data_IF_013082949803
#
_entry.id   IF_013082949803
#
_cell.length_a   1.000
_cell.length_b   1.000
_cell.length_c   1.000
_cell.angle_alpha   90.00
_cell.angle_beta   90.00
_cell.angle_gamma   90.00
#
_symmetry.space_group_name_H-M   'P 1'
#
loop_
_entity.id
_entity.type
_entity.pdbx_description
1 polymer ?
#
# COMPACT_ATOMS: atom_id res chain seq x y z
N UNK A 1 -55.03 -4.58 -16.76
CA UNK A 1 -53.51 -5.51 -15.85
C UNK A 1 -52.55 -5.27 -16.35
N UNK A 2 -51.67 -4.55 -17.44
CA UNK A 2 -50.17 -3.98 -17.57
C UNK A 2 -49.90 -2.08 -17.24
N UNK A 3 -51.45 -1.61 -16.87
CA UNK A 3 -51.09 -0.16 -16.15
C UNK A 3 -51.25 -0.40 -14.89
N UNK A 4 -50.98 -1.38 -14.43
CA UNK A 4 -51.65 -0.97 -13.01
C UNK A 4 -49.79 -2.09 -12.56
N UNK A 5 -49.37 -3.05 -13.09
CA UNK A 5 -48.15 -2.88 -13.07
C UNK A 5 -46.78 -2.02 -13.31
N UNK A 6 -46.79 -1.23 -14.09
CA UNK A 6 -46.18 -0.36 -14.31
C UNK A 6 -46.12 0.91 -13.05
N UNK A 7 -47.45 1.05 -12.65
CA UNK A 7 -47.30 2.14 -11.46
C UNK A 7 -46.56 1.56 -10.62
N UNK A 8 -46.99 0.05 -10.38
CA UNK A 8 -46.41 -0.64 -9.36
C UNK A 8 -44.74 -0.39 -8.97
N UNK A 9 -43.99 -0.96 -10.54
CA UNK A 9 -43.10 -0.45 -10.57
C UNK A 9 -41.78 0.82 -10.10
N UNK A 10 -42.56 1.97 -10.65
CA UNK A 10 -42.29 3.26 -10.77
C UNK A 10 -42.56 3.42 -9.41
N UNK A 11 -43.07 3.28 -8.50
CA UNK A 11 -43.50 3.59 -6.96
C UNK A 11 -41.91 2.82 -6.42
N UNK A 12 -41.97 1.43 -6.80
CA UNK A 12 -40.90 0.72 -6.12
C UNK A 12 -39.69 1.50 -6.33
N UNK A 13 -39.28 1.96 -7.31
CA UNK A 13 -37.54 2.72 -7.88
C UNK A 13 -37.52 3.85 -7.33
N UNK A 14 -38.65 4.97 -6.75
CA UNK A 14 -38.80 5.93 -5.73
C UNK A 14 -38.48 5.56 -4.54
N UNK A 15 -39.04 4.93 -4.10
CA UNK A 15 -38.52 4.23 -2.55
C UNK A 15 -37.47 3.77 -2.33
N UNK A 16 -36.90 3.27 -3.33
CA UNK A 16 -35.58 2.14 -3.42
C UNK A 16 -34.29 3.69 -3.86
N UNK A 17 -34.63 4.97 -4.64
CA UNK A 17 -33.33 5.75 -4.82
C UNK A 17 -33.97 6.68 -3.33
N UNK A 18 -34.80 6.78 -2.85
CA UNK A 18 -35.31 7.56 -1.90
C UNK A 18 -34.44 7.06 -0.51
N UNK A 19 -34.26 5.55 -0.49
CA UNK A 19 -33.41 4.89 0.86
C UNK A 19 -32.26 4.98 0.91
N UNK A 20 -31.89 5.15 -0.61
CA UNK A 20 -30.29 5.24 -0.72
C UNK A 20 -29.77 6.46 -0.62
N UNK A 21 -30.47 7.44 -0.60
CA UNK A 21 -30.36 9.28 -0.33
C UNK A 21 -30.16 9.32 1.28
N UNK A 22 -30.33 8.74 1.74
CA UNK A 22 -30.77 8.72 3.32
C UNK A 22 -29.40 8.39 4.12
N UNK A 23 -28.64 7.34 3.41
CA UNK A 23 -27.11 7.21 4.02
C UNK A 23 -26.60 8.60 4.37
N UNK A 24 -26.62 9.30 5.75
CA UNK A 24 -25.57 10.23 6.23
C UNK A 24 -24.34 9.58 4.99
N UNK A 25 -23.97 9.81 4.33
CA UNK A 25 -21.75 10.01 3.87
C UNK A 25 -22.05 10.90 5.11
N UNK A 26 -21.05 10.11 6.19
CA UNK A 26 -20.15 10.55 6.66
C UNK A 26 -19.05 10.44 6.49
N UNK A 27 -18.86 11.81 6.11
CA UNK A 27 -17.30 11.92 5.60
C UNK A 27 -16.38 11.06 7.07
N UNK A 28 -15.79 10.46 6.28
CA UNK A 28 -15.30 9.54 7.02
C UNK A 28 -14.37 10.44 8.00
N UNK A 29 -14.30 10.48 9.26
CA UNK A 29 -13.50 10.95 10.01
C UNK A 29 -12.09 10.25 9.93
N UNK A 30 -11.36 11.26 9.18
CA UNK A 30 -9.80 9.96 9.48
C UNK A 30 -9.59 10.06 10.60
N UNK A 31 -9.52 8.94 11.12
CA UNK A 31 -9.09 8.63 12.38
C UNK A 31 -7.88 9.55 12.90
N UNK A 32 -7.76 9.40 13.86
CA UNK A 32 -6.52 10.48 14.66
C UNK A 32 -5.47 9.53 14.44
N UNK A 33 -4.28 9.55 14.22
CA UNK A 33 -2.98 8.95 14.08
C UNK A 33 -3.05 8.48 15.60
N UNK A 34 -3.68 9.41 16.92
CA UNK A 34 -3.54 8.84 18.33
C UNK A 34 -4.31 7.60 18.20
N UNK A 35 -5.54 7.73 17.94
CA UNK A 35 -6.48 6.40 18.57
C UNK A 35 -5.99 5.24 17.58
N UNK A 36 -5.51 5.54 16.24
CA UNK A 36 -4.84 4.42 15.67
C UNK A 36 -3.60 3.72 16.81
N UNK A 37 -3.07 4.54 17.13
CA UNK A 37 -1.99 4.16 18.00
C UNK A 37 -2.05 3.59 19.46
N UNK A 38 -3.33 4.08 19.78
CA UNK A 38 -3.90 3.64 21.56
C UNK A 38 -4.80 2.44 21.27
N UNK A 39 -5.25 1.93 19.84
CA UNK A 39 -6.08 1.08 19.66
C UNK A 39 -4.50 -0.70 19.21
N UNK A 40 -3.48 -0.03 18.00
CA UNK A 40 -2.43 -0.49 18.23
C UNK A 40 -1.69 -1.13 19.55
N UNK A 41 -1.52 -0.22 20.47
CA UNK A 41 -0.57 -0.70 21.48
C UNK A 41 -1.76 -1.73 22.44
N UNK A 42 -2.75 -1.35 22.43
CA UNK A 42 -4.21 -2.27 23.26
C UNK A 42 -4.01 -3.66 22.45
N UNK A 43 -4.51 -3.60 21.46
CA UNK A 43 -4.01 -4.91 20.42
C UNK A 43 -2.67 -5.80 20.73
N UNK A 44 -1.64 -5.03 20.82
CA UNK A 44 -0.25 -5.40 21.47
C UNK A 44 0.06 -6.11 22.61
N UNK A 45 -0.86 -5.78 23.56
CA UNK A 45 -0.64 -6.05 24.94
C UNK A 45 -2.03 -7.69 24.65
N UNK A 46 -2.85 -7.48 24.11
CA UNK A 46 -3.23 -9.09 23.56
C UNK A 46 -2.34 -10.25 23.07
N UNK A 47 -2.05 -9.40 22.41
CA UNK A 47 -0.85 -10.33 21.83
C UNK A 47 0.30 -10.90 22.70
N UNK A 48 0.49 -9.90 23.56
CA UNK A 48 1.39 -10.64 24.40
C UNK A 48 0.71 -11.46 25.89
N UNK A 49 -0.11 -11.07 26.37
CA UNK A 49 -1.46 -11.83 27.41
C UNK A 49 -1.89 -13.18 26.67
N UNK A 50 -2.14 -12.91 25.06
CA UNK A 50 -2.19 -14.21 24.39
C UNK A 50 -0.98 -15.28 24.32
N UNK A 51 0.11 -15.24 23.73
CA UNK A 51 1.15 -15.69 23.83
C UNK A 51 1.80 -15.97 25.35
N UNK A 52 1.95 -15.34 26.12
CA UNK A 52 1.68 -15.55 27.80
C UNK A 52 1.52 -16.81 28.03
N UNK A 53 -0.10 -16.66 27.77
CA UNK A 53 -0.80 -17.79 28.38
C UNK A 53 -0.90 -19.31 27.31
N UNK A 54 -0.37 -19.18 26.02
CA UNK A 54 -0.19 -20.24 25.13
C UNK A 54 1.31 -21.08 25.44
N UNK A 55 2.11 -20.24 26.39
CA UNK A 55 3.37 -20.62 26.00
C UNK A 55 4.14 -20.99 24.78
N UNK A 56 3.90 -19.95 24.12
CA UNK A 56 4.38 -20.01 22.90
C UNK A 56 5.92 -18.84 22.75
N UNK A 57 6.70 -19.06 21.76
CA UNK A 57 7.77 -18.33 21.67
C UNK A 57 7.22 -17.24 20.37
N UNK A 58 6.00 -17.31 20.37
CA UNK A 58 5.84 -16.65 18.67
C UNK A 58 5.81 -14.87 19.30
N UNK A 59 6.61 -13.83 18.83
CA UNK A 59 7.08 -12.70 19.03
C UNK A 59 5.47 -11.86 18.77
N UNK A 60 5.28 -11.19 20.10
CA UNK A 60 3.46 -10.60 19.70
C UNK A 60 3.86 -9.31 18.85
N UNK A 61 4.85 -8.70 18.79
CA UNK A 61 4.69 -7.87 17.47
C UNK A 61 3.98 -8.46 16.10
N UNK A 62 5.02 -9.72 15.90
CA UNK A 62 4.15 -10.41 14.75
C UNK A 62 2.71 -10.96 14.40
N UNK A 63 2.30 -10.97 16.21
CA UNK A 63 0.76 -11.36 15.88
C UNK A 63 0.32 -9.64 15.50
N UNK A 64 0.47 -9.08 16.39
CA UNK A 64 -0.02 -7.73 16.03
C UNK A 64 0.07 -6.81 14.52
N UNK A 65 1.03 -7.07 13.90
CA UNK A 65 1.00 -6.22 12.83
C UNK A 65 0.41 -7.39 11.64
N UNK A 66 -0.02 -9.11 12.01
CA UNK A 66 -0.55 -9.78 11.55
C UNK A 66 -1.96 -9.82 11.34
N UNK A 67 -2.43 -9.42 12.69
CA UNK A 67 -3.99 -9.19 12.70
C UNK A 67 -4.04 -7.55 12.05
N UNK A 68 -3.30 -6.68 12.32
CA UNK A 68 -3.63 -5.27 11.20
C UNK A 68 -3.95 -5.72 9.85
N UNK A 69 -2.67 -6.02 9.27
CA UNK A 69 -2.87 -6.43 7.91
C UNK A 69 -3.49 -7.47 7.08
N UNK A 70 -4.54 -8.01 8.01
CA UNK A 70 -5.16 -9.51 7.78
C UNK A 70 -6.08 -8.83 6.48
N UNK A 71 -6.69 -8.33 6.27
CA UNK A 71 -7.81 -8.03 5.64
C UNK A 71 -7.45 -7.30 4.25
N UNK A 72 -6.14 -6.65 4.03
CA UNK A 72 -5.10 -5.93 2.97
C UNK A 72 -4.69 -6.50 2.76
N UNK A 73 -3.81 -7.25 2.95
CA UNK A 73 -2.76 -7.54 2.72
C UNK A 73 -2.46 -9.47 3.37
N UNK A 74 -3.13 -10.53 2.77
CA UNK A 74 -3.11 -11.37 3.58
C UNK A 74 -3.15 -12.83 2.48
N UNK A 75 -2.92 -12.23 1.73
CA UNK A 75 -2.04 -13.04 0.41
C UNK A 75 -1.06 -14.00 0.36
N UNK A 76 -0.68 -15.26 -0.74
CA UNK A 76 -0.02 -16.12 -0.35
C UNK A 76 1.50 -15.65 0.19
N UNK A 77 1.86 -14.41 -1.14
CA UNK A 77 3.00 -13.55 -1.06
C UNK A 77 3.49 -12.87 0.14
N UNK A 78 2.44 -12.65 0.87
CA UNK A 78 2.54 -11.67 2.11
C UNK A 78 2.92 -12.86 3.19
N UNK A 79 1.79 -13.78 3.78
CA UNK A 79 2.02 -14.96 4.11
C UNK A 79 3.34 -15.44 4.62
N UNK A 80 3.65 -16.08 3.16
CA UNK A 80 5.33 -16.09 2.93
C UNK A 80 6.48 -15.29 3.56
N UNK A 81 5.83 -14.26 3.97
CA UNK A 81 7.25 -13.32 4.22
C UNK A 81 6.86 -12.78 5.84
N UNK A 82 5.23 -12.29 6.09
CA UNK A 82 5.18 -12.48 7.15
C UNK A 82 4.56 -13.10 8.31
N UNK A 83 4.26 -14.77 7.30
CA UNK A 83 3.68 -15.46 8.34
C UNK A 83 2.00 -15.24 8.60
N UNK A 84 1.20 -16.48 8.25
CA UNK A 84 -0.46 -16.25 8.21
C UNK A 84 -0.52 -15.37 9.32
N UNK A 85 -1.81 -14.96 8.93
CA UNK A 85 -2.85 -14.02 10.17
C UNK A 85 -3.65 -15.43 11.16
N UNK A 86 -2.93 -15.41 12.69
CA UNK A 86 -3.83 -16.84 13.30
C UNK A 86 -5.39 -16.09 13.79
N UNK A 87 -5.72 -17.21 12.88
CA UNK A 87 -7.01 -17.45 13.39
C UNK A 87 -7.78 -17.11 14.96
N UNK A 88 -6.91 -18.06 15.55
CA UNK A 88 -6.96 -18.39 17.45
C UNK A 88 -6.85 -17.11 17.68
N UNK A 89 -5.88 -16.24 17.45
CA UNK A 89 -5.47 -14.86 18.03
C UNK A 89 -6.73 -13.72 17.53
N UNK A 90 -7.30 -13.71 16.12
CA UNK A 90 -8.33 -13.13 16.14
C UNK A 90 -9.49 -12.97 16.72
N UNK A 91 -9.97 -14.74 17.12
CA UNK A 91 -11.03 -14.74 18.00
C UNK A 91 -10.96 -14.83 19.27
N UNK A 92 -9.71 -14.61 20.00
CA UNK A 92 -9.15 -13.85 20.93
C UNK A 92 -9.26 -12.25 21.32
N UNK A 93 -8.70 -11.44 20.33
CA UNK A 93 -8.97 -10.37 20.20
C UNK A 93 -10.60 -9.97 20.21
N UNK A 94 -10.90 -10.27 19.18
CA UNK A 94 -12.30 -10.20 19.14
C UNK A 94 -13.24 -10.51 20.16
N UNK A 95 -13.24 -11.58 21.25
CA UNK A 95 -13.71 -11.88 22.48
C UNK A 95 -13.05 -10.43 23.54
N UNK A 96 -12.30 -9.98 23.26
CA UNK A 96 -11.67 -9.02 24.27
C UNK A 96 -12.08 -7.88 24.31
N UNK A 97 -12.03 -7.00 23.11
CA UNK A 97 -12.05 -5.98 22.61
C UNK A 97 -11.83 -5.82 20.62
N UNK A 98 -13.83 -6.35 20.81
CA UNK A 98 -13.92 -6.37 19.26
C UNK A 98 -14.06 -5.25 18.39
N UNK A 99 -13.38 -4.06 19.10
CA UNK A 99 -13.63 -2.91 18.23
C UNK A 99 -11.98 -2.42 17.48
N UNK A 100 -11.05 -3.32 18.03
CA UNK A 100 -9.89 -3.33 17.51
C UNK A 100 -9.73 -3.78 16.05
N UNK A 101 -11.12 -4.65 15.49
CA UNK A 101 -11.92 -5.29 14.16
C UNK A 101 -11.06 -3.69 12.69
N UNK A 102 -11.02 -2.94 13.46
CA UNK A 102 -11.57 -1.68 12.70
C UNK A 102 -10.03 -1.22 11.78
N UNK A 103 -9.32 -1.93 12.86
CA UNK A 103 -7.98 -1.53 12.58
C UNK A 103 -7.20 -2.03 11.71
N UNK A 104 -8.10 -3.28 10.75
CA UNK A 104 -7.54 -3.81 9.87
C UNK A 104 -8.09 -3.25 8.32
N UNK A 105 -8.93 -2.21 8.74
CA UNK A 105 -9.86 -1.50 7.94
C UNK A 105 -9.59 0.01 7.46
N UNK A 106 -8.61 0.24 8.71
CA UNK A 106 -7.82 1.36 8.71
C UNK A 106 -7.18 1.75 7.17
N UNK A 107 -7.55 3.15 6.54
CA UNK A 107 -7.39 3.68 5.42
C UNK A 107 -6.07 4.71 5.90
N UNK A 108 -6.11 5.62 5.36
CA UNK A 108 -5.15 7.21 5.73
C UNK A 108 -5.36 7.68 6.97
N UNK A 109 -4.52 7.60 7.65
CA UNK A 109 -4.14 8.98 9.36
C UNK A 109 -3.09 9.87 8.62
N UNK A 110 -3.62 10.87 9.75
CA UNK A 110 -3.18 12.36 9.59
C UNK A 110 -1.61 12.05 10.08
N UNK A 111 -0.35 12.12 9.91
CA UNK A 111 0.98 12.66 10.70
C UNK A 111 0.73 13.54 10.71
N UNK A 112 0.73 14.17 12.34
CA UNK A 112 0.80 15.22 13.25
C UNK A 112 1.98 16.32 12.67
N UNK A 113 3.07 15.93 12.81
CA UNK A 113 3.83 16.84 12.34
C UNK A 113 4.40 17.50 10.85
N UNK A 114 3.54 16.96 9.96
CA UNK A 114 3.69 17.40 8.70
C UNK A 114 1.98 17.84 8.44
N UNK A 115 1.17 17.15 8.79
CA UNK A 115 -0.35 17.29 8.33
C UNK A 115 -0.43 16.24 6.54
N UNK A 116 0.74 15.53 6.62
CA UNK A 116 0.39 14.34 5.12
C UNK A 116 -0.58 13.17 5.51
N UNK A 117 -1.38 12.64 4.53
CA UNK A 117 -1.63 11.58 5.77
C UNK A 117 -1.15 10.23 4.62
N UNK A 118 -0.58 8.78 5.34
CA UNK A 118 -0.46 7.84 5.59
C UNK A 118 -1.28 6.57 5.38
N UNK A 119 -0.84 5.69 4.61
CA UNK A 119 -1.80 4.71 4.61
C UNK A 119 -1.45 4.03 6.05
N UNK A 120 -1.98 3.48 6.72
CA UNK A 120 -1.76 2.92 7.86
C UNK A 120 -1.49 1.85 7.78
N UNK A 121 -2.58 0.91 7.12
CA UNK A 121 -2.56 -0.75 7.32
C UNK A 121 -1.32 -1.03 6.25
N UNK A 122 -0.90 -0.19 5.13
CA UNK A 122 0.14 -0.61 4.22
C UNK A 122 1.47 -0.16 5.08
N UNK A 123 1.68 1.08 5.91
CA UNK A 123 2.48 1.12 7.27
C UNK A 123 2.96 0.31 7.68
N UNK A 124 1.78 -0.49 8.00
CA UNK A 124 2.01 -1.64 9.65
C UNK A 124 2.46 -2.81 8.39
N UNK A 125 2.03 -3.02 7.41
CA UNK A 125 2.47 -4.09 6.60
C UNK A 125 4.16 -4.03 6.03
N UNK A 126 4.56 -2.88 5.72
CA UNK A 126 6.01 -2.18 5.20
C UNK A 126 6.46 -2.49 6.64
N UNK A 127 6.41 -2.01 8.05
CA UNK A 127 7.05 -2.08 9.09
C UNK A 127 7.67 -3.56 9.11
N UNK A 128 6.71 -4.59 8.71
CA UNK A 128 6.68 -5.80 9.33
C UNK A 128 7.83 -6.71 8.25
N UNK A 129 7.55 -6.21 6.89
CA UNK A 129 8.93 -6.69 6.04
C UNK A 129 9.40 -6.72 6.20
N UNK A 130 9.89 -5.35 6.72
CA UNK A 130 11.55 -4.48 6.69
C UNK A 130 11.62 -5.07 8.00
N UNK A 131 11.19 -5.30 9.08
CA UNK A 131 11.17 -5.86 10.24
C UNK A 131 11.81 -7.46 10.07
N UNK A 132 11.13 -8.03 8.86
CA UNK A 132 11.52 -9.75 8.42
C UNK A 132 12.54 -9.50 7.39
N UNK A 133 13.16 -8.26 7.14
CA UNK A 133 14.27 -7.61 6.15
C UNK A 133 13.97 -8.30 4.73
N UNK A 134 12.90 -8.45 4.50
CA UNK A 134 12.49 -7.55 2.86
C UNK A 134 11.83 -6.58 2.91
N UNK A 135 12.66 -5.05 2.80
CA UNK A 135 12.05 -3.57 2.77
C UNK A 135 11.97 -3.65 1.53
N UNK A 136 12.85 -4.06 0.39
CA UNK A 136 11.96 -3.59 -0.87
C UNK A 136 11.19 -3.91 -1.67
N UNK A 137 10.64 -5.07 -1.92
CA UNK A 137 9.31 -5.87 -2.46
C UNK A 137 8.04 -5.53 -1.71
N UNK A 138 8.46 -5.28 -0.55
CA UNK A 138 7.49 -5.22 -0.04
C UNK A 138 7.07 -3.78 0.70
N UNK A 139 7.62 -2.61 0.26
CA UNK A 139 7.61 -1.09 0.39
C UNK A 139 7.26 -0.68 -1.09
N UNK A 140 8.40 0.20 -1.25
CA UNK A 140 8.33 0.78 -2.63
C UNK A 140 9.10 0.25 -3.60
N UNK A 141 9.35 -1.22 -3.90
CA UNK A 141 9.60 -1.90 -5.03
C UNK A 141 8.25 -2.27 -5.49
N UNK A 142 7.39 -2.81 -4.81
CA UNK A 142 6.02 -3.86 -5.16
C UNK A 142 5.41 -3.03 -5.82
N UNK A 143 5.08 -1.25 -5.16
CA UNK A 143 4.01 -0.40 -5.87
C UNK A 143 5.20 0.19 -7.13
N UNK A 144 6.19 -0.10 -7.01
CA UNK A 144 7.07 0.20 -8.90
C UNK A 144 6.76 -0.46 -9.78
N UNK A 145 6.41 -1.74 -9.11
CA UNK A 145 6.47 -3.00 -10.43
C UNK A 145 4.83 -2.78 -10.85
N UNK A 146 4.17 -2.26 -10.04
CA UNK A 146 2.55 -2.25 -10.08
C UNK A 146 2.44 -0.77 -11.06
N UNK A 147 3.40 -0.06 -10.64
CA UNK A 147 3.04 1.15 -11.48
C UNK A 147 3.51 1.08 -12.65
N UNK A 148 4.67 0.42 -13.21
CA UNK A 148 5.70 0.08 -14.10
C UNK A 148 4.79 -0.62 -15.12
N UNK A 149 3.82 -1.63 -14.42
CA UNK A 149 3.30 -2.61 -15.13
C UNK A 149 1.78 -1.40 -15.94
N UNK A 150 1.82 -0.81 -15.63
CA UNK A 150 0.04 0.29 -15.75
C UNK A 150 0.71 0.88 -17.70
N UNK A 151 1.97 0.83 -17.92
CA UNK A 151 2.46 1.34 -19.17
C UNK A 151 3.33 0.49 -20.26
N UNK A 152 2.57 -1.04 -19.57
CA UNK A 152 3.40 -2.11 -20.00
C UNK A 152 3.47 -1.67 -21.80
N UNK A 153 4.57 -2.09 -22.57
CA UNK A 153 4.56 -2.39 -23.96
C UNK A 153 3.93 -1.32 -24.40
N UNK A 154 4.24 0.19 -24.24
CA UNK A 154 3.97 1.51 -24.69
C UNK A 154 4.95 1.72 -25.97
N UNK A 155 6.20 0.78 -25.72
CA UNK A 155 7.45 0.92 -26.32
C UNK A 155 8.13 2.46 -26.33
N UNK A 156 8.28 2.93 -25.62
CA UNK A 156 9.02 4.19 -25.14
C UNK A 156 10.63 4.03 -24.36
N UNK A 157 11.27 4.69 -24.53
CA UNK A 157 12.37 4.34 -23.67
C UNK A 157 12.21 5.28 -22.50
N UNK A 158 13.37 4.73 -21.26
CA UNK A 158 13.54 5.23 -20.08
C UNK A 158 12.49 6.29 -19.98
N UNK A 159 13.05 7.87 -20.27
CA UNK A 159 13.19 9.08 -20.38
C UNK A 159 11.16 9.32 -20.50
N UNK A 160 10.65 8.71 -21.86
CA UNK A 160 9.45 8.60 -22.05
C UNK A 160 7.91 7.99 -21.13
N UNK A 161 9.00 6.76 -20.56
CA UNK A 161 8.32 6.25 -19.12
C UNK A 161 7.91 7.00 -18.76
N UNK A 162 9.32 7.76 -17.75
CA UNK A 162 9.26 9.20 -16.80
C UNK A 162 7.96 9.94 -17.10
N UNK A 163 8.17 10.30 -17.96
CA UNK A 163 7.09 12.05 -18.53
C UNK A 163 5.49 11.19 -18.37
N UNK A 164 5.23 9.33 -18.67
CA UNK A 164 4.12 8.98 -18.48
C UNK A 164 3.71 8.86 -17.20
N UNK A 165 4.57 8.37 -16.14
CA UNK A 165 4.51 8.13 -15.13
C UNK A 165 4.75 9.01 -13.84
N UNK A 166 5.32 9.95 -14.54
CA UNK A 166 5.33 11.22 -13.45
C UNK A 166 4.09 11.95 -12.66
N UNK A 167 2.90 11.88 -13.49
CA UNK A 167 1.79 12.56 -13.11
C UNK A 167 1.27 11.50 -11.95
N UNK A 168 1.64 10.38 -12.06
CA UNK A 168 1.03 9.59 -10.69
C UNK A 168 2.05 8.97 -10.15
N UNK A 169 3.07 9.17 -10.21
CA UNK A 169 4.19 9.02 -8.63
C UNK A 169 4.07 9.34 -7.76
N UNK A 170 3.54 9.04 -6.50
CA UNK A 170 3.71 9.77 -5.76
C UNK A 170 2.38 11.38 -5.62
N UNK A 171 1.54 10.76 -6.41
CA UNK A 171 0.53 11.50 -6.43
C UNK A 171 -0.17 12.13 -4.88
N UNK A 172 -1.07 13.60 -4.75
CA UNK A 172 -2.00 13.39 -4.07
C UNK A 172 -3.33 13.09 -4.32
N UNK A 173 -3.86 12.89 -5.51
CA UNK A 173 -4.65 12.18 -5.70
C UNK A 173 -5.01 10.81 -5.37
N UNK A 174 -5.59 10.09 -4.48
CA UNK A 174 -5.65 8.77 -4.07
C UNK A 174 -5.76 7.89 -5.25
N UNK A 175 -6.85 8.41 -5.81
CA UNK A 175 -7.82 7.86 -6.68
C UNK A 175 -6.89 7.46 -7.91
N UNK A 176 -5.83 7.90 -8.51
CA UNK A 176 -5.29 8.71 -9.63
C UNK A 176 -4.27 7.92 -10.31
N UNK A 177 -3.52 7.02 -9.10
CA UNK A 177 -2.50 6.19 -8.87
C UNK A 177 -2.31 4.44 -8.45
N UNK A 178 -1.84 3.49 -8.87
CA UNK A 178 -1.42 2.77 -7.95
C UNK A 178 -0.29 2.95 -7.10
N UNK A 179 0.61 4.33 -6.63
CA UNK A 179 1.28 4.96 -5.83
C UNK A 179 1.09 5.99 -5.30
N UNK A 180 -0.09 6.37 -5.19
CA UNK A 180 -0.50 7.67 -4.02
C UNK A 180 0.43 8.14 -3.55
N UNK A 181 0.54 9.22 -2.94
CA UNK A 181 1.30 9.89 -1.89
C UNK A 181 1.53 9.23 -0.29
N UNK A 182 -0.08 8.70 -0.23
CA UNK A 182 0.14 8.11 1.15
C UNK A 182 0.84 6.39 1.31
N UNK A 183 1.10 6.26 0.24
CA UNK A 183 1.49 4.85 0.21
C UNK A 183 2.85 5.25 -0.03
N UNK A 184 3.29 5.92 -0.73
CA UNK A 184 4.67 6.40 -0.53
C UNK A 184 5.61 6.84 0.55
N UNK A 185 4.62 7.53 1.51
CA UNK A 185 5.20 8.20 2.80
C UNK A 185 5.01 6.46 3.79
N UNK A 186 4.04 5.56 3.44
CA UNK A 186 4.40 4.39 4.13
C UNK A 186 5.19 3.57 3.50
N UNK A 187 5.91 3.58 2.64
CA UNK A 187 6.92 2.47 2.22
C UNK A 187 8.02 3.21 2.59
N UNK A 188 8.54 4.71 2.57
CA UNK A 188 9.39 5.21 3.61
C UNK A 188 9.31 4.93 4.85
N UNK A 189 8.18 5.38 5.47
CA UNK A 189 8.78 5.48 6.40
C UNK A 189 8.29 4.02 7.39
N UNK A 190 7.74 3.12 6.44
CA UNK A 190 7.54 1.44 7.02
C UNK A 190 9.13 1.21 7.02
N UNK A 191 10.06 1.18 6.16
CA UNK A 191 11.41 1.06 6.09
C UNK A 191 12.13 1.87 7.15
N UNK A 192 11.77 3.47 7.52
CA UNK A 192 12.37 3.86 8.42
C UNK A 192 12.29 3.58 9.84
N UNK A 193 10.86 3.05 10.20
CA UNK A 193 10.70 2.31 11.40
C UNK A 193 10.44 1.17 11.55
N UNK A 194 10.45 -0.02 10.60
CA UNK A 194 11.15 -1.44 10.52
C UNK A 194 12.47 -1.47 10.69
N UNK A 195 13.44 -1.03 10.11
CA UNK A 195 14.55 -1.14 10.39
C UNK A 195 15.34 -0.91 11.88
N UNK A 196 14.67 -0.12 12.80
CA UNK A 196 14.64 -0.07 13.94
C UNK A 196 14.14 -0.92 14.98
N UNK A 197 13.10 -2.07 14.78
CA UNK A 197 12.52 -2.50 15.86
C UNK A 197 13.45 -3.84 15.78
N UNK A 198 13.33 -4.11 17.18
CA UNK A 198 13.47 -5.72 17.47
C UNK A 198 12.49 -6.29 18.42
N UNK A 199 12.65 -7.88 17.99
CA UNK A 199 11.76 -8.24 18.84
C UNK A 199 10.93 -8.38 20.60
N UNK A 200 9.52 -7.89 20.32
CA UNK A 200 9.30 -7.13 22.17
C UNK A 200 9.33 -6.30 21.82
N UNK A 201 9.80 -4.92 20.90
CA UNK A 201 9.67 -3.63 21.13
C UNK A 201 8.05 -2.98 20.54
N UNK A 202 7.73 -2.18 20.77
CA UNK A 202 6.80 -1.81 20.86
C UNK A 202 6.11 -0.73 19.87
N UNK A 203 5.02 -1.42 18.90
CA UNK A 203 4.70 -1.00 17.74
C UNK A 203 4.52 0.75 17.71
N UNK A 204 3.44 0.87 18.55
CA UNK A 204 2.56 2.05 18.57
C UNK A 204 3.79 3.18 19.24
N UNK A 205 4.48 2.42 19.97
CA UNK A 205 5.67 3.69 20.73
C UNK A 205 6.20 3.90 19.44
N UNK A 206 7.04 3.12 18.91
CA UNK A 206 7.76 3.24 17.63
C UNK A 206 7.60 4.34 16.00
N UNK A 207 6.28 4.20 15.94
CA UNK A 207 4.95 4.52 15.27
C UNK A 207 5.13 6.52 15.71
N UNK A 208 4.82 6.64 16.81
CA UNK A 208 4.98 7.71 17.64
C UNK A 208 5.91 8.39 17.80
N UNK A 209 7.36 7.60 17.97
CA UNK A 209 8.14 8.39 18.42
C UNK A 209 9.12 8.83 16.95
N UNK A 210 8.58 7.87 16.06
CA UNK A 210 9.26 8.37 14.48
C UNK A 210 8.53 10.01 13.91
N UNK A 211 6.70 9.97 14.64
CA UNK A 211 6.10 10.70 13.78
C UNK A 211 6.53 12.17 14.57
N UNK A 212 6.89 12.31 15.76
CA UNK A 212 6.83 13.01 16.73
C UNK A 212 7.51 14.55 15.93
N UNK A 213 8.63 14.34 15.80
CA UNK A 213 9.40 15.47 14.55
C UNK A 213 9.83 15.42 13.05
N UNK A 214 9.48 14.50 12.73
CA UNK A 214 9.89 13.64 11.58
C UNK A 214 9.34 15.08 10.33
N UNK A 215 10.33 15.11 9.48
CA UNK A 215 10.81 15.85 8.55
C UNK A 215 10.47 15.17 7.08
N UNK A 216 9.81 16.12 6.17
CA UNK A 216 10.61 15.05 4.60
C UNK A 216 11.89 15.08 3.94
N UNK A 217 12.85 16.12 4.78
CA UNK A 217 14.00 15.71 4.36
C UNK A 217 14.68 14.64 5.42
N UNK A 218 14.52 14.56 6.93
CA UNK A 218 14.76 13.51 7.49
C UNK A 218 14.48 12.44 7.01
N UNK A 219 12.73 12.05 6.95
CA UNK A 219 12.41 10.86 6.23
C UNK A 219 13.16 10.55 5.04
N UNK A 220 13.48 11.43 4.18
CA UNK A 220 14.27 10.67 2.89
C UNK A 220 15.69 10.62 3.62
N UNK A 221 16.28 11.03 4.55
CA UNK A 221 18.14 10.66 4.57
C UNK A 221 17.80 9.12 5.28
N UNK A 222 17.24 9.30 6.21
CA UNK A 222 16.90 8.03 6.98
C UNK A 222 16.88 6.47 5.84
N UNK A 223 15.39 6.91 5.01
CA UNK A 223 15.59 6.12 3.83
C UNK A 223 16.42 5.67 3.36
N UNK A 224 16.97 6.99 2.64
CA UNK A 224 18.39 6.18 1.62
C UNK A 224 19.85 5.65 2.45
N UNK A 225 19.76 6.22 3.96
CA UNK A 225 20.80 5.13 4.84
C UNK A 225 20.59 4.07 4.76
N UNK A 226 19.21 3.87 5.51
CA UNK A 226 18.40 2.37 5.23
C UNK A 226 18.79 1.57 4.03
N UNK A 227 18.89 2.01 2.84
CA UNK A 227 18.20 1.22 2.03
C UNK A 227 20.09 1.23 0.90
N UNK A 228 20.34 2.10 0.81
CA UNK A 228 21.55 2.33 -0.08
C UNK A 228 22.45 2.85 1.00
N UNK A 229 22.95 2.96 2.01
CA UNK A 229 23.92 3.90 2.53
C UNK A 229 24.09 4.74 2.60
N UNK A 230 25.53 5.40 2.40
CA UNK A 230 25.76 6.88 1.89
C UNK A 230 25.49 7.24 0.64
N UNK A 231 25.83 8.18 0.03
CA UNK A 231 25.17 8.73 -1.55
C UNK A 231 25.04 10.01 -1.50
N UNK A 232 25.51 10.10 -2.60
CA UNK A 232 25.32 11.92 -3.40
C UNK A 232 24.26 11.86 -3.95
N UNK A 233 22.59 12.32 -3.74
CA UNK A 233 21.66 12.42 -4.44
C UNK A 233 21.52 13.79 -5.20
N UNK A 234 22.81 14.80 -5.26
CA UNK A 234 23.09 15.59 -6.28
C UNK A 234 23.59 15.21 -7.51
N UNK A 235 24.48 13.79 -7.64
CA UNK A 235 25.07 13.25 -8.70
C UNK A 235 23.30 12.38 -9.47
N UNK A 236 22.75 13.07 -9.98
CA UNK A 236 21.19 12.65 -10.47
C UNK A 236 21.57 11.30 -11.08
N UNK A 237 22.99 11.14 -12.06
CA UNK A 237 23.14 9.49 -13.07
C UNK A 237 23.70 8.98 -11.67
N UNK A 238 24.61 9.04 -11.30
CA UNK A 238 25.13 8.24 -10.10
C UNK A 238 23.46 7.52 -9.49
N UNK A 239 23.00 8.23 -8.45
CA UNK A 239 22.46 7.92 -7.63
C UNK A 239 20.96 7.19 -8.45
N UNK A 240 20.20 7.57 -9.58
CA UNK A 240 19.66 6.49 -10.40
C UNK A 240 19.88 5.59 -10.63
N UNK A 241 21.02 5.32 -10.60
CA UNK A 241 21.77 3.86 -10.89
C UNK A 241 22.18 3.22 -9.44
N UNK A 242 22.65 4.07 -8.69
CA UNK A 242 22.48 3.28 -7.12
C UNK A 242 20.72 2.50 -6.92
N UNK A 243 20.00 3.80 -7.16
CA UNK A 243 18.40 3.00 -7.46
C UNK A 243 18.25 1.80 -7.91
N UNK A 244 18.40 1.70 -9.20
CA UNK A 244 18.23 0.74 -10.28
C UNK A 244 18.78 -0.57 -9.39
N UNK A 245 20.32 -0.18 -9.51
CA UNK A 245 21.10 -1.98 -8.88
C UNK A 245 20.47 -2.15 -7.41
N UNK A 246 20.13 -1.40 -6.75
CA UNK A 246 19.17 -2.20 -6.04
C UNK A 246 17.92 -2.58 -5.63
N UNK A 247 17.56 -2.30 -6.73
CA UNK A 247 15.43 -2.41 -7.27
C UNK A 247 16.17 -4.24 -7.99
N UNK A 248 17.32 -4.07 -9.12
CA UNK A 248 17.07 -4.99 -9.71
C UNK A 248 17.84 -6.51 -9.32
N UNK A 249 18.75 -6.30 -8.11
CA UNK A 249 19.56 -6.66 -7.26
C UNK A 249 18.90 -7.65 -6.08
N UNK A 250 17.56 -7.04 -5.81
CA UNK A 250 16.91 -7.52 -4.73
C UNK A 250 15.75 -8.86 -4.85
N UNK A 251 15.74 -9.83 -4.53
CA UNK A 251 15.78 -11.32 -3.98
C UNK A 251 14.53 -11.45 -4.24
N UNK A 252 13.35 -10.45 -3.82
CA UNK A 252 11.80 -10.30 -3.42
C UNK A 252 11.60 -9.54 -4.76
N UNK A 253 12.07 -8.89 -5.25
CA UNK A 253 11.72 -8.20 -6.49
C UNK A 253 12.01 -8.81 -7.81
N UNK A 254 13.04 -9.47 -7.66
CA UNK A 254 13.44 -10.94 -8.91
C UNK A 254 12.41 -11.57 -9.08
N UNK A 255 12.07 -12.50 -7.77
CA UNK A 255 10.81 -13.26 -7.61
C UNK A 255 9.64 -13.03 -7.97
N UNK A 256 9.06 -11.96 -7.73
CA UNK A 256 7.88 -11.48 -7.90
C UNK A 256 7.72 -10.77 -9.41
N UNK A 257 8.65 -10.42 -10.06
CA UNK A 257 8.71 -9.89 -11.57
C UNK A 257 8.55 -11.54 -12.30
N UNK A 258 9.44 -12.43 -11.74
CA UNK A 258 9.41 -13.64 -12.84
C UNK A 258 8.12 -14.99 -12.47
N UNK A 259 7.77 -14.37 -11.47
CA UNK A 259 6.36 -15.02 -11.10
C UNK A 259 5.17 -14.70 -12.06
N UNK A 260 5.49 -13.24 -12.26
CA UNK A 260 4.60 -12.19 -13.19
C UNK A 260 5.13 -12.30 -14.65
N UNK A 261 5.87 -13.15 -14.94
CA UNK A 261 6.39 -13.47 -16.21
C UNK A 261 7.14 -11.80 -16.85
N UNK A 262 7.48 -10.63 -16.25
CA UNK A 262 8.22 -9.35 -16.14
C UNK A 262 9.36 -9.37 -16.66
N UNK A 263 10.32 -10.57 -15.48
CA UNK A 263 11.59 -10.93 -15.96
C UNK A 263 11.67 -12.25 -16.56
N UNK A 264 12.81 -13.19 -17.13
CA UNK A 264 13.06 -14.06 -17.92
C UNK A 264 14.75 -14.72 -17.25
N UNK A 265 14.94 -15.43 -18.03
CA UNK A 265 16.44 -16.37 -17.69
C UNK A 265 16.79 -15.79 -19.20
N UNK A 266 17.77 -15.13 -19.57
CA UNK A 266 18.81 -15.13 -21.14
C UNK A 266 19.17 -16.20 -21.34
N UNK A 267 20.28 -16.47 -22.25
CA UNK A 267 20.94 -17.71 -23.11
C UNK A 267 22.02 -18.08 -21.64
N UNK A 268 22.41 -17.12 -21.38
CA UNK A 268 23.58 -17.05 -20.17
C UNK A 268 22.76 -17.42 -18.86
N UNK A 269 21.39 -17.36 -18.70
CA UNK A 269 20.87 -17.85 -17.25
C UNK A 269 20.88 -16.87 -16.13
N UNK A 270 21.13 -15.33 -17.01
CA UNK A 270 20.92 -14.16 -16.14
C UNK A 270 19.60 -13.73 -15.73
N UNK A 271 19.18 -13.11 -14.95
CA UNK A 271 18.02 -12.84 -14.83
C UNK A 271 18.01 -11.57 -15.39
N UNK A 272 16.96 -11.16 -16.24
CA UNK A 272 16.68 -10.17 -17.25
C UNK A 272 15.23 -9.61 -17.20
N UNK A 273 14.77 -8.17 -17.16
CA UNK A 273 13.74 -7.71 -17.48
C UNK A 273 13.59 -8.00 -19.18
N UNK A 274 12.25 -8.60 -19.18
CA UNK A 274 11.46 -8.47 -20.75
C UNK A 274 11.54 -7.50 -21.35
N UNK A 275 11.84 -7.23 -22.92
CA UNK A 275 11.60 -5.65 -23.66
C UNK A 275 10.70 -5.08 -22.96
N UNK A 276 9.03 -5.30 -22.84
CA UNK A 276 8.23 -4.72 -22.78
C UNK A 276 7.98 -4.01 -21.29
N UNK A 277 8.47 -4.54 -20.27
CA UNK A 277 8.81 -3.95 -19.03
C UNK A 277 10.48 -3.01 -18.48
N UNK A 278 11.44 -3.44 -19.07
CA UNK A 278 12.72 -2.99 -19.27
C UNK A 278 12.57 -1.21 -19.11
N UNK A 279 11.80 -0.61 -19.63
CA UNK A 279 11.98 0.89 -19.90
C UNK A 279 11.19 1.34 -18.50
N UNK A 280 9.91 0.83 -18.10
CA UNK A 280 8.89 1.09 -17.63
C UNK A 280 9.81 0.81 -15.88
N UNK A 281 10.36 -0.23 -15.91
CA UNK A 281 10.88 -0.65 -14.49
C UNK A 281 12.30 0.35 -14.26
N UNK A 282 13.22 0.58 -14.94
CA UNK A 282 14.07 1.59 -15.17
C UNK A 282 13.17 2.72 -14.65
N UNK A 283 12.33 3.11 -15.58
CA UNK A 283 11.80 4.89 -15.29
C UNK A 283 10.90 4.98 -13.74
N UNK A 284 10.56 4.23 -13.03
CA UNK A 284 10.09 4.16 -11.58
C UNK A 284 11.41 3.92 -10.73
N UNK A 285 12.58 3.59 -11.04
CA UNK A 285 13.66 3.17 -10.32
C UNK A 285 14.42 4.85 -10.10
N UNK A 286 14.02 5.49 -11.85
CA UNK A 286 14.79 6.98 -11.40
C UNK A 286 13.62 8.04 -11.06
N UNK A 287 12.06 7.98 -11.02
CA UNK A 287 11.50 8.65 -10.54
C UNK A 287 11.76 8.63 -8.61
N UNK A 288 11.91 7.28 -8.58
CA UNK A 288 11.97 7.13 -6.63
C UNK A 288 13.67 7.81 -6.43
N UNK A 289 14.48 7.68 -7.43
CA UNK A 289 15.90 8.55 -7.24
C UNK A 289 15.95 9.89 -7.54
N UNK A 290 14.83 10.62 -7.92
CA UNK A 290 14.45 11.90 -8.12
C UNK A 290 13.75 12.75 -7.49
N UNK A 291 12.73 12.05 -6.60
CA UNK A 291 11.84 12.06 -5.64
C UNK A 291 13.02 12.26 -5.05
N UNK A 292 13.41 11.54 -3.94
CA UNK A 292 14.40 11.62 -2.97
C UNK A 292 15.68 12.59 -2.83
N UNK A 293 15.70 12.37 -3.93
CA UNK A 293 17.04 13.57 -4.62
C UNK A 293 16.15 15.02 -4.42
N UNK A 294 14.76 15.12 -5.11
CA UNK A 294 14.25 16.43 -4.64
C UNK A 294 13.53 16.67 -3.07
N UNK A 295 13.13 15.68 -1.84
CA UNK A 295 13.25 15.81 -0.21
C UNK A 295 14.29 16.01 -0.04
N UNK A 296 15.67 16.10 -0.59
CA UNK A 296 16.81 16.29 0.28
C UNK A 296 17.56 17.34 -0.43
N UNK A 297 16.91 17.92 -1.43
CA UNK A 297 17.50 19.48 -1.60
C UNK A 297 19.26 18.94 -3.08
N UNK A 298 19.11 17.49 -2.98
CA UNK A 298 20.42 17.12 -3.81
C UNK A 298 21.46 17.21 -2.84
N UNK A 299 21.33 16.75 -1.52
CA UNK A 299 22.34 17.08 -0.54
C UNK A 299 22.96 15.19 -0.58
N UNK A 300 24.47 15.19 -0.50
CA UNK A 300 25.00 14.09 0.36
C UNK A 300 24.47 13.66 1.62
N UNK A 301 23.71 12.05 1.32
CA UNK A 301 23.60 11.46 2.77
C UNK A 301 24.78 10.33 3.06
N UNK A 302 25.37 10.76 4.72
CA UNK A 302 26.24 10.36 5.38
C UNK A 302 25.22 9.72 6.58
N UNK A 303 26.23 9.07 7.44
CA UNK A 303 25.73 8.92 8.79
C UNK A 303 26.47 9.76 9.68
N UNK A 304 26.99 10.57 9.06
CA UNK A 304 27.33 12.17 10.49
C UNK A 304 26.67 13.08 10.68
N UNK A 305 26.47 13.45 11.32
CA UNK A 305 25.61 14.27 12.05
C UNK A 305 25.66 15.85 10.91
N UNK A 306 24.37 16.06 9.87
CA UNK A 306 24.54 17.30 8.65
C UNK A 306 25.38 18.30 9.55
N UNK A 307 26.73 18.73 9.14
CA UNK A 307 26.95 19.97 9.67
C UNK A 307 25.56 21.24 9.08
N UNK A 308 25.66 21.69 10.19
CA UNK A 308 24.42 22.96 9.83
C UNK A 308 25.41 23.93 8.93
N UNK A 309 24.76 23.73 7.69
CA UNK A 309 24.56 25.02 7.05
C UNK A 309 24.10 26.27 7.25
N UNK A 310 24.49 26.95 8.10
CA UNK A 310 24.44 28.66 8.04
C UNK A 310 23.17 28.94 6.72
N UNK A 311 22.39 29.83 7.35
CA UNK A 311 21.34 30.11 5.72
C UNK A 311 22.04 31.08 5.52
N UNK A 312 22.68 31.30 3.76
CA UNK A 312 22.56 32.27 3.07
C UNK A 312 21.29 32.86 3.10
N UNK A 313 21.28 34.57 3.39
CA UNK A 313 20.50 35.38 3.09
C UNK A 313 20.26 35.65 1.85
N UNK A 314 18.97 36.26 1.21
CA UNK A 314 19.53 36.37 -0.67
C UNK A 314 18.58 35.94 -1.74
N UNK A 315 18.04 36.27 -2.62
CA UNK A 315 17.20 37.01 -2.84
C UNK A 315 15.80 37.01 -3.35
N UNK A 316 14.34 37.28 -3.33
CA UNK A 316 13.44 37.09 -4.10
C UNK A 316 13.08 37.86 -5.43
N UNK A 317 13.01 36.76 -6.73
CA UNK A 317 12.44 37.80 -7.70
C UNK A 317 11.63 37.02 -8.28
N UNK A 318 10.48 37.88 -8.21
CA UNK A 318 9.00 37.59 -8.39
C UNK A 318 8.86 37.62 -10.01
N UNK A 319 8.30 36.32 -10.68
CA UNK A 319 7.97 36.25 -12.09
C UNK A 319 6.57 35.73 -11.81
N UNK A 320 5.70 36.90 -13.06
CA UNK A 320 4.55 36.68 -12.90
C UNK A 320 3.74 35.68 -13.87
N UNK A 321 3.13 35.50 -13.51
CA UNK A 321 1.85 34.72 -14.58
C UNK A 321 1.72 35.55 -15.36
N UNK A 322 1.80 34.39 -16.95
CA UNK A 322 0.63 35.40 -17.55
C UNK A 322 0.19 33.30 -19.07
N UNK A 323 -0.93 33.10 -18.59
CA UNK A 323 -0.99 32.50 -19.98
C UNK A 323 -1.86 30.51 -20.15
N UNK A 324 -2.73 30.68 -20.09
CA UNK A 324 -3.11 29.48 -20.91
C UNK A 324 -4.83 29.78 -21.92
N UNK A 325 -4.87 29.29 -22.54
CA UNK A 325 -5.11 27.53 -22.87
C UNK A 325 -5.09 27.39 -24.41
N UNK A 326 -4.42 26.11 -24.51
CA UNK A 326 -5.56 25.18 -25.25
C UNK A 326 -4.79 23.32 -25.38
N UNK A 327 -5.86 22.71 -25.19
CA UNK A 327 -6.01 20.85 -25.29
C UNK A 327 -5.61 20.36 -25.91
N UNK A 328 -5.22 19.14 -25.24
CA UNK A 328 -5.00 17.89 -25.87
C UNK A 328 -4.64 16.72 -24.53
N UNK A 329 -5.60 16.40 -23.80
CA UNK A 329 -5.61 15.49 -23.00
C UNK A 329 -5.59 14.19 -23.35
N UNK A 330 -4.95 12.92 -23.75
CA UNK A 330 -5.01 11.33 -23.66
C UNK A 330 -5.58 11.07 -22.60
N UNK A 331 -6.88 10.66 -22.60
CA UNK A 331 -7.96 9.89 -21.56
C UNK A 331 -7.39 8.32 -21.58
N UNK A 332 -6.68 8.22 -20.37
CA UNK A 332 -6.19 6.68 -20.30
C UNK A 332 -7.13 6.04 -18.82
N UNK A 333 -7.41 5.10 -18.58
CA UNK A 333 -8.63 4.71 -18.04
C UNK A 333 -8.83 4.70 -16.48
N UNK A 334 -10.13 5.15 -15.96
CA UNK A 334 -10.83 5.55 -14.65
C UNK A 334 -10.35 3.78 -14.10
N UNK A 335 -9.33 3.87 -13.32
CA UNK A 335 -9.79 1.98 -12.47
C UNK A 335 -10.33 2.39 -11.58
N UNK A 336 -11.88 1.97 -11.59
CA UNK A 336 -12.35 1.94 -10.89
C UNK A 336 -12.53 1.11 -9.19
N UNK A 337 -12.46 1.27 -8.16
CA UNK A 337 -13.17 1.09 -7.06
C UNK A 337 -12.22 0.10 -6.57
N UNK A 338 -11.71 0.73 -4.57
CA UNK A 338 -10.73 -0.05 -4.11
C UNK A 338 -10.66 -1.63 -3.79
N UNK A 339 -9.68 -1.85 -3.72
CA UNK A 339 -8.68 -3.63 -3.78
C UNK A 339 -9.86 -4.54 -2.99
N UNK A 340 -10.79 -4.13 -2.21
CA UNK A 340 -12.11 -4.51 -2.07
C UNK A 340 -12.87 -5.66 -3.25
N UNK A 341 -12.87 -4.83 -4.08
CA UNK A 341 -13.83 -5.00 -5.46
C UNK A 341 -12.86 -6.40 -6.13
N UNK A 342 -11.79 -5.47 -6.53
CA UNK A 342 -11.17 -6.51 -7.16
C UNK A 342 -11.07 -8.15 -6.36
N UNK A 343 -10.92 -7.91 -4.82
CA UNK A 343 -10.76 -9.11 -3.93
C UNK A 343 -12.44 -10.06 -4.49
N UNK A 344 -13.24 -9.27 -4.48
CA UNK A 344 -14.61 -9.99 -4.34
C UNK A 344 -14.67 -10.61 -6.40
N UNK A 345 -13.85 -9.99 -7.00
CA UNK A 345 -14.39 -10.49 -8.96
C UNK A 345 -13.58 -11.49 -8.96
N UNK A 346 -12.28 -11.82 -8.00
CA UNK A 346 -11.76 -12.70 -8.38
C UNK A 346 -12.24 -14.02 -8.41
N UNK A 347 -13.50 -14.10 -7.04
CA UNK A 347 -14.59 -14.82 -7.05
C UNK A 347 -15.76 -14.95 -6.88
N UNK A 348 -15.88 -14.10 -8.41
CA UNK A 348 -17.36 -14.28 -8.92
C UNK A 348 -17.98 -15.84 -9.69
N UNK A 349 -17.66 -16.76 -9.25
CA UNK A 349 -18.28 -18.40 -9.44
C UNK A 349 -18.50 -18.70 -8.08
N UNK A 350 -18.54 -18.43 -6.81
CA UNK A 350 -18.71 -18.76 -5.35
C UNK A 350 -20.50 -18.40 -5.30
N UNK A 351 -21.10 -17.34 -5.82
CA UNK A 351 -22.38 -17.45 -5.73
C UNK A 351 -23.28 -18.43 -6.70
N UNK A 352 -22.42 -18.45 -7.52
CA UNK A 352 -22.69 -19.52 -8.05
C UNK A 352 -22.79 -20.92 -8.37
N UNK A 353 -22.01 -21.45 -7.62
CA UNK A 353 -21.84 -22.66 -6.80
C UNK A 353 -22.51 -22.99 -5.95
N UNK A 354 -22.65 -21.78 -4.79
CA UNK A 354 -23.50 -21.84 -3.76
C UNK A 354 -25.10 -22.17 -3.88
N UNK A 355 -25.24 -20.82 -4.98
CA UNK A 355 -26.79 -21.26 -5.62
C UNK A 355 -27.12 -22.15 -6.29
N UNK A 356 -26.25 -23.50 -7.28
CA UNK A 356 -25.99 -24.48 -7.48
C UNK A 356 -26.50 -25.31 -6.90
N UNK A 357 -25.94 -25.47 -5.51
CA UNK A 357 -26.01 -26.46 -4.40
C UNK A 357 -27.26 -26.20 -3.90
N UNK A 358 -27.83 -25.09 -2.94
CA UNK A 358 -29.01 -24.80 -2.71
C UNK A 358 -30.30 -25.22 -3.36
N UNK A 359 -30.36 -24.97 -4.81
CA UNK A 359 -30.95 -25.36 -5.93
C UNK A 359 -31.14 -26.89 -6.28
N UNK A 360 -29.90 -27.92 -6.52
CA UNK A 360 -30.24 -28.61 -6.40
C UNK A 360 -30.32 -29.77 -4.81
N UNK A 361 -30.23 -29.60 -3.48
CA UNK A 361 -30.77 -29.23 -2.42
C UNK A 361 -32.43 -29.74 -2.40
N UNK A 362 -33.05 -28.22 -2.58
CA UNK A 362 -34.03 -28.28 -2.92
C UNK A 362 -34.76 -29.30 -3.71
N UNK A 363 -34.21 -29.38 -4.82
CA UNK A 363 -34.95 -30.37 -6.00
C UNK A 363 -34.95 -32.11 -5.42
N UNK A 364 -33.73 -32.38 -4.69
CA UNK A 364 -33.56 -33.59 -4.14
C UNK A 364 -34.70 -33.41 -2.86
N UNK A 365 -34.69 -33.13 -2.33
CA UNK A 365 -35.66 -32.91 -1.06
C UNK A 365 -37.81 -32.50 -1.95
N UNK A 366 -37.76 -32.30 -3.11
CA UNK A 366 -38.68 -32.56 -3.84
C UNK A 366 -38.95 -33.78 -4.23
N UNK A 367 -38.05 -34.42 -4.86
CA UNK A 367 -38.09 -35.28 -5.12
C UNK A 367 -38.35 -36.64 -4.38
N UNK A 368 -37.72 -36.63 -3.37
CA UNK A 368 -37.55 -37.36 -1.92
C UNK A 368 -39.31 -37.43 -1.24
N UNK A 369 -39.63 -36.29 -0.89
CA UNK A 369 -41.23 -35.98 -0.99
C UNK A 369 -42.09 -36.46 -1.45
N UNK A 370 -41.90 -36.36 -2.64
CA UNK A 370 -43.03 -37.19 -3.62
C UNK A 370 -42.69 -38.60 -3.82
N UNK A 371 -41.98 -39.47 -3.51
CA UNK A 371 -41.55 -40.90 -3.24
C UNK A 371 -42.28 -41.43 -1.79
N UNK A 372 -42.37 -40.79 -0.85
CA UNK A 372 -42.74 -41.09 0.33
C UNK A 372 -44.57 -40.65 0.87
N UNK A 373 -45.41 -40.84 -0.47
CA UNK A 373 -46.84 -40.53 -0.58
C UNK A 373 -47.56 -41.58 -1.62
#
# INVERSE_FOLDING_TARGET
MKERLKKGLSALSVVLLAVCMLTPVHAAETASLNEALEQTARLQQLAEQYTAAQQTETDPLMLTINYIRAQRYADASWDMILGMPSEEFAQFAEQQAPELEQLQTLENVQIPATGELVDFVHLVAGIGATYKRMPVVCTWGGDCIQLAGSIQGIGADEEGCIQQLKPYFACEDENASLMPQSDWLADLDGVNIGSTLKSGDDLSDAIERYYTDITNEERARRFVLAQFGEADTGDQQAFRQQVKDKFFADSGVQLLLLSQKQMTLDEERNIVAVDAMDAPLNAVCSLTADTLAEMLGGAKVSEAPAETAQPQAGEAESVAQTGQPEQSQPTAPVLGQSSLAQTMQKHTWLPWALGGVVLFCLLVLMVLSRKGR
#
